data_IF_359037074598
#
_entry.id   IF_359037074598
#
_cell.length_a   1.000
_cell.length_b   1.000
_cell.length_c   1.000
_cell.angle_alpha   90.00
_cell.angle_beta   90.00
_cell.angle_gamma   90.00
#
_symmetry.space_group_name_H-M   'P 1'
#
loop_
_entity.id
_entity.type
_entity.pdbx_description
1 polymer ?
#
# COMPACT_ATOMS: atom_id res chain seq x y z
N UNK A 1 -18.35 -14.19 30.20
CA UNK A 1 -17.34 -14.83 30.61
C UNK A 1 -17.45 -15.64 28.86
N UNK A 2 -17.91 -16.38 27.72
CA UNK A 2 -18.24 -16.90 27.06
C UNK A 2 -18.31 -15.83 25.70
N UNK A 3 -19.20 -14.37 25.58
CA UNK A 3 -18.95 -13.88 24.75
C UNK A 3 -17.68 -12.50 24.18
N UNK A 4 -17.37 -12.93 25.79
CA UNK A 4 -15.71 -11.84 25.70
C UNK A 4 -14.84 -12.59 24.99
N UNK A 5 -14.45 -14.03 25.37
CA UNK A 5 -13.58 -14.77 24.58
C UNK A 5 -13.85 -14.87 23.01
N UNK A 6 -14.87 -15.25 22.46
CA UNK A 6 -15.40 -14.95 21.25
C UNK A 6 -15.19 -13.69 20.58
N UNK A 7 -15.75 -12.67 21.06
CA UNK A 7 -15.04 -11.07 20.61
C UNK A 7 -13.82 -11.08 21.06
N UNK A 8 -12.98 -11.45 21.53
CA UNK A 8 -11.41 -11.65 21.23
C UNK A 8 -10.64 -12.23 20.40
N UNK A 9 -11.45 -13.62 20.31
CA UNK A 9 -11.10 -14.18 19.00
C UNK A 9 -11.34 -13.40 17.45
N UNK A 10 -12.61 -13.09 17.50
CA UNK A 10 -13.18 -12.22 16.06
C UNK A 10 -12.28 -10.76 15.99
N UNK A 11 -11.75 -10.45 17.12
CA UNK A 11 -10.88 -8.99 17.15
C UNK A 11 -9.16 -9.74 16.78
N UNK A 12 -8.98 -10.85 16.69
CA UNK A 12 -7.92 -11.51 16.36
C UNK A 12 -8.19 -11.74 14.52
N UNK A 13 -8.97 -12.54 14.38
CA UNK A 13 -9.42 -12.68 13.28
C UNK A 13 -9.04 -11.24 12.27
N UNK A 14 -9.93 -10.41 12.90
CA UNK A 14 -9.85 -8.94 11.88
C UNK A 14 -8.59 -8.42 11.58
N UNK A 15 -7.52 -8.29 13.47
CA UNK A 15 -6.28 -7.99 13.19
C UNK A 15 -5.27 -9.24 11.96
N UNK A 16 -5.32 -10.31 12.03
CA UNK A 16 -4.61 -11.20 10.83
C UNK A 16 -5.11 -10.80 9.70
N UNK A 17 -6.05 -10.69 9.27
CA UNK A 17 -6.33 -10.29 7.98
C UNK A 17 -6.24 -8.71 7.60
N UNK A 18 -5.76 -8.04 8.40
CA UNK A 18 -4.51 -6.89 8.53
C UNK A 18 -3.82 -6.84 8.07
N UNK A 19 -3.11 -7.98 8.84
CA UNK A 19 -1.46 -8.50 9.20
C UNK A 19 -1.26 -8.83 7.34
N UNK A 20 -2.12 -9.81 7.17
CA UNK A 20 -2.21 -10.62 5.86
C UNK A 20 -2.12 -9.81 4.52
N UNK A 21 -3.07 -8.77 4.64
CA UNK A 21 -3.55 -7.61 3.51
C UNK A 21 -1.87 -6.64 3.70
N UNK A 22 -1.57 -6.20 4.72
CA UNK A 22 -0.20 -5.88 4.74
C UNK A 22 1.28 -6.76 3.99
N UNK A 23 1.11 -7.73 4.71
CA UNK A 23 2.22 -8.75 3.97
C UNK A 23 2.02 -8.97 2.28
N UNK A 24 0.60 -8.95 2.41
CA UNK A 24 0.17 -9.25 0.53
C UNK A 24 1.04 -8.05 -0.37
N UNK A 25 0.65 -6.41 0.34
CA UNK A 25 0.79 -5.50 -0.75
C UNK A 25 2.39 -5.48 -0.34
N UNK A 26 2.98 -5.87 0.72
CA UNK A 26 4.85 -6.12 0.96
C UNK A 26 5.41 -6.85 -0.30
N UNK A 27 4.43 -8.32 -0.74
CA UNK A 27 5.06 -8.57 -1.39
C UNK A 27 5.00 -8.41 -2.92
N UNK A 28 3.50 -7.53 -2.77
CA UNK A 28 3.56 -6.96 -4.37
C UNK A 28 4.27 -6.23 -4.91
N UNK A 29 4.70 -5.29 -3.43
CA UNK A 29 5.37 -4.02 -3.73
C UNK A 29 7.21 -3.89 -4.52
N UNK A 30 7.48 -5.24 -4.10
CA UNK A 30 8.91 -5.91 -4.85
C UNK A 30 8.70 -6.59 -6.34
N UNK A 31 7.38 -7.35 -6.59
CA UNK A 31 7.05 -7.64 -7.85
C UNK A 31 6.61 -5.87 -8.72
N UNK A 32 6.40 -5.29 -8.15
CA UNK A 32 6.11 -3.99 -8.33
C UNK A 32 7.38 -2.91 -9.10
N UNK A 33 8.39 -2.87 -8.14
CA UNK A 33 9.50 -2.21 -8.20
C UNK A 33 10.52 -3.33 -9.44
N UNK A 34 10.41 -4.23 -9.48
CA UNK A 34 11.23 -5.30 -10.35
C UNK A 34 10.80 -4.59 -12.06
N UNK A 35 8.92 -4.78 -12.23
CA UNK A 35 8.10 -4.22 -13.24
C UNK A 35 8.67 -2.97 -13.65
N UNK A 36 8.68 -1.91 -12.15
CA UNK A 36 8.96 -0.61 -12.99
C UNK A 36 10.62 -0.43 -13.39
N UNK A 37 11.25 -0.78 -12.78
CA UNK A 37 12.93 -1.34 -12.86
C UNK A 37 12.71 -1.47 -14.38
N UNK A 38 12.20 -2.42 -14.63
CA UNK A 38 12.67 -3.23 -16.25
C UNK A 38 11.93 -2.20 -17.46
N UNK A 39 10.32 -1.98 -17.40
CA UNK A 39 9.84 -0.98 -17.63
C UNK A 39 10.58 0.84 -18.05
N UNK A 40 11.27 1.21 -17.07
CA UNK A 40 11.82 2.15 -16.86
C UNK A 40 13.84 1.75 -17.70
N UNK A 41 14.15 0.69 -17.38
CA UNK A 41 15.25 0.53 -18.25
C UNK A 41 15.03 0.42 -19.69
N UNK A 42 14.08 -0.70 -20.29
CA UNK A 42 13.60 -0.71 -21.77
C UNK A 42 13.06 0.79 -22.15
N UNK A 43 12.66 1.44 -21.21
CA UNK A 43 11.98 2.72 -22.17
C UNK A 43 13.45 4.00 -21.81
N UNK A 44 14.31 3.60 -20.80
CA UNK A 44 15.57 4.53 -21.23
C UNK A 44 16.35 4.48 -22.89
N UNK A 45 16.07 2.74 -22.88
CA UNK A 45 16.69 2.54 -24.26
C UNK A 45 16.39 3.13 -25.50
N UNK A 46 14.52 2.59 -25.39
CA UNK A 46 13.64 3.22 -26.43
C UNK A 46 14.08 4.94 -26.28
N UNK A 47 13.67 5.63 -25.41
CA UNK A 47 13.89 7.17 -25.26
C UNK A 47 15.21 7.69 -25.82
N UNK A 48 16.57 7.00 -25.79
CA UNK A 48 17.74 7.43 -26.47
C UNK A 48 17.95 7.14 -28.17
N UNK A 49 16.80 6.01 -28.41
CA UNK A 49 16.31 5.96 -29.67
C UNK A 49 15.91 6.60 -30.80
N UNK A 50 14.28 7.13 -30.07
CA UNK A 50 13.46 8.33 -30.21
C UNK A 50 14.43 9.84 -30.45
N UNK A 51 15.54 10.04 -29.32
CA UNK A 51 16.18 11.22 -29.33
C UNK A 51 17.11 11.51 -30.41
N UNK A 52 17.98 10.38 -30.89
CA UNK A 52 18.36 10.47 -32.35
C UNK A 52 17.39 10.81 -33.23
N UNK A 53 16.25 9.70 -33.47
CA UNK A 53 15.53 9.83 -34.18
C UNK A 53 14.86 10.87 -34.77
N UNK A 54 14.60 11.61 -33.57
CA UNK A 54 13.60 13.13 -33.15
C UNK A 54 14.51 14.33 -33.53
N UNK A 55 15.53 14.03 -32.91
CA UNK A 55 16.20 15.49 -33.01
C UNK A 55 17.33 15.43 -33.76
N UNK A 56 17.29 14.71 -35.15
CA UNK A 56 18.27 14.51 -36.21
C UNK A 56 17.38 14.09 -37.43
N UNK A 57 16.30 13.11 -37.52
CA UNK A 57 15.76 12.99 -38.50
C UNK A 57 14.41 13.40 -38.85
N UNK A 58 13.52 13.81 -37.62
CA UNK A 58 12.29 14.12 -37.78
C UNK A 58 11.93 15.46 -36.66
N UNK A 59 12.47 16.72 -36.73
CA UNK A 59 11.97 17.58 -35.74
C UNK A 59 11.08 17.67 -35.28
N UNK A 60 9.71 17.69 -36.37
CA UNK A 60 8.07 17.82 -36.37
C UNK A 60 7.75 17.37 -35.52
N UNK A 61 8.61 15.92 -35.30
CA UNK A 61 7.97 15.15 -33.99
C UNK A 61 8.18 15.27 -32.74
N UNK A 62 9.21 16.33 -31.76
CA UNK A 62 9.51 16.66 -31.29
C UNK A 62 8.29 17.20 -30.07
N UNK A 63 7.03 17.42 -30.64
CA UNK A 63 6.18 17.63 -29.96
C UNK A 63 5.42 16.55 -29.24
N UNK A 64 5.62 15.15 -29.50
CA UNK A 64 5.07 13.82 -29.18
C UNK A 64 6.01 13.65 -27.97
N UNK A 65 7.24 14.26 -27.72
CA UNK A 65 7.77 13.81 -26.47
C UNK A 65 6.62 14.64 -25.63
N UNK A 66 6.04 15.66 -25.61
CA UNK A 66 4.42 15.83 -24.30
C UNK A 66 3.89 14.93 -24.24
N UNK A 67 3.95 13.80 -24.76
CA UNK A 67 2.36 12.94 -24.83
C UNK A 67 3.65 11.24 -24.40
N UNK A 68 4.56 11.66 -24.77
CA UNK A 68 5.62 9.81 -24.57
C UNK A 68 5.99 10.41 -23.05
N UNK A 69 6.34 11.19 -22.67
CA UNK A 69 7.05 11.73 -21.37
C UNK A 69 5.80 11.14 -20.21
N UNK A 70 4.48 12.23 -19.99
CA UNK A 70 3.41 12.19 -19.49
C UNK A 70 3.10 10.49 -19.43
N UNK A 71 2.77 9.76 -20.36
CA UNK A 71 2.84 8.60 -20.53
C UNK A 71 3.17 7.30 -19.82
N UNK A 72 4.48 7.52 -20.24
CA UNK A 72 5.80 6.83 -19.24
C UNK A 72 5.79 7.26 -17.65
N UNK A 73 5.90 7.98 -17.10
CA UNK A 73 5.55 8.64 -15.63
C UNK A 73 4.11 7.75 -15.21
N UNK A 74 3.05 7.92 -16.41
CA UNK A 74 1.59 7.55 -15.55
C UNK A 74 1.59 6.43 -15.97
N UNK A 75 1.89 5.48 -16.81
CA UNK A 75 1.33 3.97 -16.97
C UNK A 75 1.92 3.15 -15.38
N UNK A 76 3.23 3.65 -15.49
CA UNK A 76 3.70 2.80 -14.04
C UNK A 76 3.59 3.35 -12.76
N UNK A 77 2.97 4.61 -12.53
CA UNK A 77 2.16 5.09 -11.45
C UNK A 77 0.68 4.15 -11.13
N UNK A 78 -0.04 4.61 -11.86
CA UNK A 78 -1.57 3.80 -12.18
C UNK A 78 -1.42 2.09 -11.88
N UNK A 79 -0.16 2.09 -12.50
CA UNK A 79 -0.09 0.29 -12.55
C UNK A 79 0.46 0.00 -10.80
N UNK A 80 1.27 0.67 -10.80
CA UNK A 80 1.75 0.20 -8.69
C UNK A 80 0.73 0.66 -7.88
N UNK A 81 -0.24 1.62 -8.24
CA UNK A 81 -1.65 1.96 -7.36
C UNK A 81 -2.45 1.25 -7.31
N UNK A 82 -3.00 0.79 -8.55
CA UNK A 82 -3.89 -0.24 -8.48
C UNK A 82 -3.39 -1.76 -8.47
N UNK A 83 -2.47 -2.30 -8.55
CA UNK A 83 -2.07 -3.31 -8.11
C UNK A 83 -1.72 -3.80 -6.70
N UNK A 84 -0.82 -2.37 -5.82
CA UNK A 84 -1.02 -2.58 -4.40
C UNK A 84 -2.72 -2.39 -3.77
N UNK A 85 -3.57 -1.69 -4.49
CA UNK A 85 -4.71 -1.80 -4.16
C UNK A 85 -5.57 -3.28 -4.38
N UNK A 86 -5.23 -3.86 -5.11
CA UNK A 86 -5.79 -4.98 -5.49
C UNK A 86 -4.90 -6.15 -4.27
N UNK A 87 -3.53 -6.27 -4.25
CA UNK A 87 -3.16 -6.51 -3.25
C UNK A 87 -3.57 -6.45 -1.70
N UNK A 88 -4.50 -5.43 -1.14
CA UNK A 88 -4.60 -5.30 -0.38
C UNK A 88 -6.07 -6.31 0.34
N UNK A 89 -6.76 -6.06 -0.55
CA UNK A 89 -7.91 -7.52 -0.83
C UNK A 89 -7.75 -8.79 -0.15
N UNK A 90 -8.12 -9.10 0.88
CA UNK A 90 -8.06 -10.17 1.57
C UNK A 90 -9.44 -10.30 2.13
N UNK A 91 -10.30 -11.25 0.71
CA UNK A 91 -11.25 -12.04 1.54
C UNK A 91 -11.32 -13.46 1.99
N UNK A 92 -11.98 -13.83 2.80
CA UNK A 92 -12.59 -14.87 3.31
C UNK A 92 -11.22 -15.74 3.52
N UNK A 93 -10.31 -15.29 4.25
CA UNK A 93 -8.31 -16.02 4.77
C UNK A 93 -9.47 -16.67 6.13
N UNK A 94 -10.21 -16.41 7.11
CA UNK A 94 -10.81 -16.56 8.30
C UNK A 94 -12.70 -16.77 8.55
N UNK A 95 -13.23 -16.93 6.93
CA UNK A 95 -14.56 -16.61 7.17
C UNK A 95 -15.13 -18.21 7.83
N UNK A 96 -14.41 -19.10 7.95
CA UNK A 96 -15.07 -20.37 9.00
C UNK A 96 -14.74 -20.27 9.92
N UNK A 97 -14.09 -19.05 10.73
CA UNK A 97 -14.01 -18.69 12.25
C UNK A 97 -15.83 -18.38 12.94
N UNK A 98 -16.38 -17.78 11.92
CA UNK A 98 -18.14 -17.35 12.64
C UNK A 98 -18.81 -18.78 12.68
N UNK A 99 -18.79 -19.16 11.66
CA UNK A 99 -19.28 -20.94 12.05
C UNK A 99 -18.71 -21.23 13.25
N UNK A 100 -16.93 -21.76 13.40
CA UNK A 100 -16.66 -22.27 14.66
C UNK A 100 -16.77 -21.74 15.98
N UNK A 101 -17.00 -20.70 15.66
CA UNK A 101 -17.54 -19.61 16.96
C UNK A 101 -18.91 -20.41 17.66
N UNK A 102 -19.49 -20.73 16.56
CA UNK A 102 -20.97 -21.17 17.15
C UNK A 102 -20.95 -22.07 18.16
N UNK A 103 -20.07 -23.52 17.78
CA UNK A 103 -19.68 -23.97 18.69
C UNK A 103 -19.34 -24.25 20.06
N UNK A 104 -18.73 -22.67 20.49
CA UNK A 104 -18.06 -22.26 21.91
C UNK A 104 -17.16 -22.84 22.12
N UNK A 105 -16.82 -23.01 23.36
CA UNK A 105 -15.60 -23.32 24.00
C UNK A 105 -14.26 -24.25 23.10
N UNK A 106 -15.19 -25.53 22.50
CA UNK A 106 -14.31 -26.60 21.46
C UNK A 106 -14.27 -25.68 19.99
N UNK A 107 -15.11 -25.01 19.64
CA UNK A 107 -14.92 -23.93 18.31
C UNK A 107 -13.53 -22.84 18.68
N UNK A 108 -13.79 -22.36 19.60
CA UNK A 108 -12.69 -21.60 20.09
C UNK A 108 -11.32 -22.33 20.11
N UNK A 109 -10.77 -23.45 20.79
CA UNK A 109 -9.85 -24.28 20.65
C UNK A 109 -9.29 -25.15 19.40
N UNK A 110 -10.17 -25.33 18.68
CA UNK A 110 -9.95 -25.83 17.30
C UNK A 110 -9.42 -24.55 16.42
N UNK A 111 -10.20 -23.61 16.33
CA UNK A 111 -9.13 -22.21 15.97
C UNK A 111 -8.20 -22.11 16.10
N UNK A 112 -7.69 -22.23 17.70
CA UNK A 112 -6.60 -21.53 17.96
C UNK A 112 -5.49 -22.95 17.93
N UNK A 113 -6.06 -24.12 17.77
CA UNK A 113 -4.90 -25.10 17.45
C UNK A 113 -4.79 -25.47 16.25
N UNK A 114 -5.73 -24.94 15.30
CA UNK A 114 -5.09 -24.58 13.57
C UNK A 114 -4.36 -23.23 13.08
N UNK A 115 -4.07 -22.56 14.11
CA UNK A 115 -2.66 -21.28 13.95
C UNK A 115 -1.59 -22.21 14.22
N UNK A 116 -0.65 -21.71 12.95
CA UNK A 116 0.67 -22.32 13.51
C UNK A 116 1.11 -20.63 14.33
N UNK A 117 0.93 -20.68 15.02
CA UNK A 117 1.81 -19.58 16.61
C UNK A 117 3.16 -19.02 15.84
N UNK A 118 4.21 -19.70 15.18
CA UNK A 118 5.77 -19.25 15.07
C UNK A 118 5.29 -18.34 13.74
N UNK A 119 4.17 -19.03 12.92
CA UNK A 119 4.58 -18.51 11.28
C UNK A 119 3.58 -17.31 11.49
N UNK A 120 2.36 -17.17 12.53
CA UNK A 120 1.81 -16.15 13.07
C UNK A 120 2.40 -14.65 13.31
N UNK A 121 3.59 -15.09 14.42
CA UNK A 121 4.37 -14.31 14.93
C UNK A 121 5.11 -13.44 13.81
N UNK A 122 5.90 -14.48 12.82
CA UNK A 122 6.79 -13.58 12.04
C UNK A 122 6.04 -12.96 11.37
N UNK A 123 4.86 -13.51 10.48
CA UNK A 123 3.70 -11.74 9.36
C UNK A 123 3.52 -11.10 10.24
N UNK A 124 3.20 -10.99 12.14
CA UNK A 124 3.19 -10.26 12.38
C UNK A 124 4.27 -9.00 12.43
N UNK A 125 5.43 -9.47 12.88
CA UNK A 125 6.74 -8.99 13.36
C UNK A 125 7.50 -8.73 11.56
N UNK A 126 6.91 -8.91 10.22
CA UNK A 126 7.17 -8.54 9.27
C UNK A 126 6.32 -7.69 8.80
N UNK A 127 4.94 -7.71 9.19
CA UNK A 127 4.30 -6.70 8.82
C UNK A 127 4.70 -4.89 9.28
N UNK A 128 4.81 -5.52 10.66
CA UNK A 128 4.84 -4.16 11.99
C UNK A 128 6.08 -3.64 10.94
N UNK A 129 7.67 -4.19 10.83
CA UNK A 129 8.54 -4.08 10.38
C UNK A 129 8.63 -2.74 8.81
N UNK A 130 7.95 -3.37 8.47
CA UNK A 130 7.95 -3.30 6.81
C UNK A 130 6.85 -2.07 6.57
N UNK A 131 5.85 -2.08 7.61
CA UNK A 131 4.26 -1.03 6.88
C UNK A 131 5.10 0.66 7.00
N UNK A 132 5.75 1.01 7.92
CA UNK A 132 6.68 2.50 7.69
C UNK A 132 7.12 2.45 6.26
N UNK A 133 7.44 1.12 5.56
CA UNK A 133 7.88 1.26 4.27
C UNK A 133 6.95 1.40 3.22
N UNK A 134 5.83 0.48 3.33
CA UNK A 134 4.79 0.51 2.68
C UNK A 134 3.79 1.36 2.34
N UNK A 135 3.82 2.26 3.76
CA UNK A 135 3.11 3.84 3.89
C UNK A 135 4.31 4.91 3.56
N UNK A 136 5.25 4.88 3.30
CA UNK A 136 6.06 6.01 2.41
C UNK A 136 5.78 5.73 0.93
N UNK A 137 5.83 4.61 0.32
CA UNK A 137 5.56 4.10 -0.76
C UNK A 137 4.08 4.29 -1.42
N UNK A 138 3.37 3.81 -0.56
CA UNK A 138 1.67 4.15 -1.44
C UNK A 138 1.61 5.81 -0.97
N UNK A 139 2.30 6.13 -0.03
CA UNK A 139 2.04 7.73 -0.45
C UNK A 139 2.64 8.85 -1.10
N UNK A 140 3.72 8.07 -1.53
CA UNK A 140 4.51 9.06 -2.49
C UNK A 140 4.30 8.75 -3.84
N UNK A 141 3.47 7.28 -4.15
CA UNK A 141 2.93 6.66 -5.57
C UNK A 141 1.12 8.02 -5.27
N UNK A 142 0.60 8.56 -4.17
CA UNK A 142 -0.75 9.21 -4.16
C UNK A 142 0.18 10.54 -4.29
N UNK A 143 0.68 10.87 -3.89
CA UNK A 143 1.26 12.25 -4.20
C UNK A 143 1.41 12.41 -5.69
N UNK A 144 2.28 11.27 -5.93
CA UNK A 144 3.38 11.47 -7.84
C UNK A 144 1.83 11.95 -8.39
N UNK A 145 0.49 10.73 -8.12
CA UNK A 145 -0.21 10.93 -9.31
C UNK A 145 -1.04 12.29 -8.68
N UNK A 146 -1.39 12.64 -7.27
CA UNK A 146 -1.69 14.29 -7.19
C UNK A 146 -0.95 15.34 -8.13
N UNK A 147 0.53 15.12 -8.09
CA UNK A 147 1.29 16.07 -8.37
C UNK A 147 0.96 16.07 -10.30
N UNK A 148 1.29 14.86 -10.91
CA UNK A 148 1.08 14.65 -12.37
C UNK A 148 -0.35 15.09 -12.91
N UNK A 149 -1.86 14.53 -11.85
CA UNK A 149 -2.66 15.63 -12.62
C UNK A 149 -3.11 16.76 -12.21
N UNK A 150 -3.17 17.09 -11.24
CA UNK A 150 -4.06 18.18 -10.50
C UNK A 150 -2.48 19.75 -10.78
N UNK A 151 -1.11 19.18 -10.34
CA UNK A 151 -0.14 20.11 -10.23
C UNK A 151 -0.02 20.66 -11.22
N UNK A 152 0.87 19.83 -12.06
CA UNK A 152 1.36 19.55 -13.57
C UNK A 152 0.33 20.76 -14.84
N UNK A 153 -0.76 20.30 -15.17
CA UNK A 153 -1.26 20.65 -15.84
C UNK A 153 -1.96 21.99 -15.25
N UNK A 154 -2.58 22.39 -14.22
CA UNK A 154 -2.82 23.78 -13.61
C UNK A 154 -1.69 24.75 -13.63
N UNK A 155 -0.49 24.43 -13.69
CA UNK A 155 0.53 24.95 -13.78
C UNK A 155 0.60 25.47 -15.19
N UNK A 156 0.82 24.40 -15.94
CA UNK A 156 1.15 24.97 -17.51
C UNK A 156 0.14 25.85 -18.18
N UNK A 157 -1.07 25.59 -17.48
CA UNK A 157 -2.56 26.60 -17.57
C UNK A 157 -2.76 27.84 -17.56
N UNK A 158 -1.87 27.60 -16.17
CA UNK A 158 -1.58 29.00 -15.34
C UNK A 158 -0.62 30.27 -15.83
N UNK A 159 0.48 29.28 -16.03
CA UNK A 159 1.86 30.03 -16.87
C UNK A 159 1.52 30.45 -18.15
N UNK A 160 0.70 29.35 -19.18
CA UNK A 160 0.61 29.61 -20.68
C UNK A 160 -0.71 31.11 -20.49
N UNK A 161 -1.72 31.35 -19.47
CA UNK A 161 -2.31 31.99 -19.17
C UNK A 161 -2.14 33.70 -18.84
N UNK A 162 -1.69 33.18 -17.78
CA UNK A 162 -0.79 34.84 -17.11
C UNK A 162 0.60 35.46 -16.93
N UNK A 163 1.51 34.59 -17.25
CA UNK A 163 2.93 34.59 -17.68
C UNK A 163 3.76 34.86 -18.42
N UNK A 164 3.58 34.21 -19.84
CA UNK A 164 4.59 34.00 -20.71
C UNK A 164 6.14 34.19 -20.91
N UNK A 165 6.34 32.84 -20.69
CA UNK A 165 7.42 32.44 -19.37
C UNK A 165 8.85 33.39 -19.49
N UNK A 166 9.15 33.82 -18.40
CA UNK A 166 10.49 34.79 -18.12
C UNK A 166 10.80 34.20 -16.39
N UNK A 167 10.23 33.40 -15.78
CA UNK A 167 10.79 33.18 -14.44
C UNK A 167 11.51 31.89 -14.45
N UNK A 168 12.12 30.64 -13.24
CA UNK A 168 12.28 29.77 -12.96
C UNK A 168 11.78 28.90 -12.45
N UNK A 169 11.36 27.60 -12.95
CA UNK A 169 10.28 26.62 -12.87
C UNK A 169 10.33 25.99 -11.42
N UNK A 170 11.51 26.13 -10.88
CA UNK A 170 11.95 25.05 -10.00
C UNK A 170 11.37 25.80 -8.58
N UNK A 171 11.39 26.45 -8.31
CA UNK A 171 10.84 26.60 -6.66
C UNK A 171 9.09 26.61 -6.53
N UNK A 172 8.35 26.16 -7.86
CA UNK A 172 6.98 25.87 -7.59
C UNK A 172 6.66 24.47 -7.64
N UNK A 173 7.82 23.99 -7.98
CA UNK A 173 7.72 22.51 -7.85
C UNK A 173 7.62 21.87 -6.25
N UNK A 174 8.73 22.60 -5.56
CA UNK A 174 9.06 21.60 -4.06
C UNK A 174 7.46 22.15 -3.24
N UNK A 175 7.22 22.89 -3.63
CA UNK A 175 6.02 23.82 -2.58
C UNK A 175 4.89 22.97 -2.88
N UNK A 176 4.80 22.52 -4.52
CA UNK A 176 3.65 21.74 -5.04
C UNK A 176 3.75 20.31 -4.57
N UNK A 177 4.75 19.89 -4.70
CA UNK A 177 5.18 18.38 -3.64
C UNK A 177 4.69 18.58 -2.38
N UNK A 178 5.35 18.98 -1.58
CA UNK A 178 4.77 19.52 -0.01
C UNK A 178 3.09 19.77 0.01
N UNK A 179 2.47 20.32 -1.27
CA UNK A 179 1.40 20.37 -0.29
C UNK A 179 0.42 18.75 -0.96
N UNK A 180 0.81 18.56 -1.94
CA UNK A 180 0.35 17.26 -2.41
C UNK A 180 0.71 15.85 -1.43
N UNK A 181 1.85 16.07 -1.19
CA UNK A 181 2.08 14.94 0.12
C UNK A 181 0.82 15.58 1.27
N UNK A 182 0.78 16.82 2.22
CA UNK A 182 0.03 16.91 2.73
C UNK A 182 -1.80 16.65 2.79
N UNK A 183 -1.67 16.99 1.38
CA UNK A 183 -3.78 16.86 1.04
C UNK A 183 -3.80 14.98 1.13
N UNK A 184 -2.20 14.00 0.48
CA UNK A 184 -2.72 12.74 0.54
C UNK A 184 -2.57 12.11 1.44
N UNK A 185 -1.33 12.49 2.88
CA UNK A 185 -1.53 12.42 4.21
C UNK A 185 -3.04 12.99 4.94
N UNK A 186 -3.56 13.80 4.71
CA UNK A 186 -4.64 14.22 5.59
C UNK A 186 -5.69 13.66 4.74
N UNK A 187 -6.50 13.09 3.55
CA UNK A 187 -7.22 11.89 3.56
C UNK A 187 -7.17 10.29 3.86
N UNK A 188 -5.68 9.96 4.10
CA UNK A 188 -5.73 8.67 4.63
C UNK A 188 -5.07 8.67 5.91
N UNK A 189 -5.20 9.53 6.44
CA UNK A 189 -4.69 9.41 8.54
C UNK A 189 -5.22 8.40 8.81
N UNK A 190 -6.32 8.56 8.68
CA UNK A 190 -7.66 7.49 9.46
C UNK A 190 -7.50 6.27 9.58
N UNK A 191 -7.14 6.19 8.62
CA UNK A 191 -6.49 4.64 8.00
C UNK A 191 -5.52 4.29 8.87
N UNK A 192 -4.20 4.46 8.60
CA UNK A 192 -2.86 4.95 8.87
C UNK A 192 -3.37 4.82 10.25
N UNK A 193 -3.64 5.37 10.87
CA UNK A 193 -3.83 5.57 12.75
C UNK A 193 -4.56 3.79 12.85
N UNK A 194 -5.27 3.98 12.32
CA UNK A 194 -6.02 2.75 12.54
C UNK A 194 -5.67 1.07 12.45
N UNK A 195 -4.84 1.39 11.09
CA UNK A 195 -3.98 -0.05 10.76
C UNK A 195 -2.45 -0.05 11.92
N UNK A 196 -2.24 1.25 12.24
CA UNK A 196 -0.96 1.12 13.42
C UNK A 196 -1.82 0.71 14.60
N UNK A 197 -2.71 1.01 15.22
CA UNK A 197 -3.07 0.89 16.57
C UNK A 197 -3.56 -0.70 16.45
N UNK A 198 -3.80 -1.41 15.27
CA UNK A 198 -4.36 -2.91 15.14
C UNK A 198 -3.05 -3.70 15.10
N UNK A 199 -1.69 -3.28 14.18
CA UNK A 199 -0.61 -3.91 14.21
C UNK A 199 0.15 -3.40 15.75
N UNK A 200 0.16 -2.51 16.81
CA UNK A 200 0.72 -2.51 17.60
C UNK A 200 -0.49 -3.68 18.88
N UNK A 201 -1.62 -2.54 19.07
CA UNK A 201 -2.16 -4.17 19.31
C UNK A 201 -2.11 -5.42 20.05
N UNK A 202 -1.46 -5.94 18.52
CA UNK A 202 -1.77 -7.19 17.86
C UNK A 202 -0.97 -8.07 19.26
N UNK A 203 0.45 -7.38 20.17
CA UNK A 203 1.22 -8.58 20.87
C UNK A 203 0.56 -8.55 22.18
N UNK A 204 -0.58 -7.84 22.98
CA UNK A 204 -1.29 -7.74 23.43
C UNK A 204 -2.59 -9.09 23.35
N UNK A 205 -3.26 -9.11 22.29
CA UNK A 205 -4.21 -9.62 21.88
C UNK A 205 -3.88 -11.39 21.25
N UNK A 206 -2.50 -11.48 21.11
CA UNK A 206 -1.56 -12.80 20.45
C UNK A 206 -1.48 -13.50 22.32
N UNK A 207 -0.87 -12.42 23.32
CA UNK A 207 -0.09 -13.04 23.98
C UNK A 207 -2.06 -13.20 24.97
N UNK A 208 -2.94 -12.79 25.32
CA UNK A 208 -4.10 -12.67 25.56
C UNK A 208 -4.37 -14.14 24.91
N UNK A 209 -4.50 -14.66 23.92
CA UNK A 209 -5.44 -15.62 23.25
C UNK A 209 -4.69 -16.84 23.01
N UNK A 210 -2.70 -16.88 23.67
CA UNK A 210 -2.15 -17.58 24.12
C UNK A 210 -2.33 -18.31 25.57
N UNK A 211 -2.70 -17.02 26.18
CA UNK A 211 -3.30 -17.36 27.63
C UNK A 211 -4.55 -18.24 27.75
N UNK A 212 -5.68 -17.94 27.19
CA UNK A 212 -6.84 -18.79 26.43
C UNK A 212 -6.37 -19.78 26.28
N UNK A 213 -5.95 -20.19 25.38
CA UNK A 213 -5.85 -21.60 24.94
C UNK A 213 -4.85 -22.47 25.77
N UNK A 214 -3.75 -21.97 26.90
CA UNK A 214 -3.39 -22.96 27.60
C UNK A 214 -4.32 -23.02 28.78
N UNK A 215 -5.03 -22.31 29.27
CA UNK A 215 -5.89 -22.42 30.27
C UNK A 215 -7.35 -23.44 29.71
N UNK A 216 -7.57 -23.52 28.90
CA UNK A 216 -8.99 -24.19 28.22
C UNK A 216 -7.93 -26.07 28.19
N UNK A 217 -7.13 -25.46 27.43
CA UNK A 217 -6.51 -27.11 27.42
C UNK A 217 -6.22 -27.53 28.72
N UNK A 218 -5.67 -26.91 29.72
CA UNK A 218 -5.56 -27.36 31.13
C UNK A 218 -7.31 -28.16 31.33
N UNK A 219 -8.19 -27.36 31.34
CA UNK A 219 -9.28 -27.69 31.60
C UNK A 219 -10.05 -28.61 30.92
N UNK A 220 -8.94 -29.71 29.46
CA UNK A 220 -9.61 -30.54 29.12
C UNK A 220 -8.77 -32.26 29.47
N UNK A 221 -7.66 -32.15 30.18
CA UNK A 221 -6.94 -33.07 30.99
C UNK A 221 -7.49 -33.24 32.63
#
# INVERSE_FOLDING_TARGET
MRSDVAEKVLRLRDALETVESVNNQINELRKIFIVVLTVAVATLGIASILWYMWGTAYPQLYIMWGIVIPALIFFPLVYAAHRLDKAAEVKGLYQDWDDKLKEGALGVLAILESLDWDYVEYRVNRARSLYPILLIVDKALWTALLLVFFVVPAYTFLNAFLFNPTGNPWYVLVGSVALAVAIALAITWGEVVDTFRTLWSLDSLLWEVRWLYHEYRKLQT
#
